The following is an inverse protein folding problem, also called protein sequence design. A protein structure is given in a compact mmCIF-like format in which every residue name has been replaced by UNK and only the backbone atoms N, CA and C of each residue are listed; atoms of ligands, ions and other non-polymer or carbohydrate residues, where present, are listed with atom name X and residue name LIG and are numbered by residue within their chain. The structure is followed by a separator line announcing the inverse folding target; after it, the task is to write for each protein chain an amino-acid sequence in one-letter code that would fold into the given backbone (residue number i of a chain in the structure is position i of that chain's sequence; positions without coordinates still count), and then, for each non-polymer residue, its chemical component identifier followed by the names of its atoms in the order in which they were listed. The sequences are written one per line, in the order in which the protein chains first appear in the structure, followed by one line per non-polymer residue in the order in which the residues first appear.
data_IF_518483455910
#
_entry.id   IF_518483455910
#
_cell.length_a   1.000
_cell.length_b   1.000
_cell.length_c   1.000
_cell.angle_alpha   90.00
_cell.angle_beta   90.00
_cell.angle_gamma   90.00
#
_symmetry.space_group_name_H-M   'P 1'
#
loop_
_entity.id
_entity.type
_entity.pdbx_description
1 polymer ?
#
# COMPACT_ATOMS: atom_id res chain seq x y z
N UNK A 1 -0.76 -3.59 9.75
CA UNK A 1 -1.61 -2.86 9.30
C UNK A 1 -1.91 -1.14 8.97
N UNK A 2 -2.59 -0.81 8.45
CA UNK A 2 -1.94 1.26 8.56
C UNK A 2 -2.85 1.51 9.68
N UNK A 3 -2.57 1.89 10.82
CA UNK A 3 -3.59 2.66 12.04
C UNK A 3 -4.67 3.31 11.68
N UNK A 4 -5.12 4.31 10.05
CA UNK A 4 -6.22 4.76 9.83
C UNK A 4 -7.21 3.56 9.64
N UNK A 5 -7.05 2.19 8.96
CA UNK A 5 -7.87 1.08 8.90
C UNK A 5 -8.59 1.26 10.12
N UNK A 6 -8.63 1.35 11.13
CA UNK A 6 -9.69 1.08 12.37
C UNK A 6 -10.62 2.12 12.12
N UNK A 7 -10.93 3.30 11.64
CA UNK A 7 -11.69 4.33 11.66
C UNK A 7 -12.49 4.37 10.64
N UNK A 8 -11.84 3.47 9.24
CA UNK A 8 -12.15 3.25 7.75
C UNK A 8 -12.87 2.19 7.87
N UNK A 9 -12.79 1.17 7.74
CA UNK A 9 -13.56 -0.11 8.20
C UNK A 9 -12.73 -1.59 8.75
N UNK A 10 -13.63 -0.80 10.22
CA UNK A 10 -13.26 -1.80 11.56
C UNK A 10 -13.89 -3.40 11.14
N UNK A 11 -15.19 -3.45 10.39
CA UNK A 11 -15.67 -5.18 10.48
C UNK A 11 -14.68 -5.73 9.62
N UNK A 12 -13.68 -4.92 8.16
CA UNK A 12 -13.15 -5.90 7.95
C UNK A 12 -11.95 -6.37 8.17
N UNK A 13 -11.28 -5.49 9.12
CA UNK A 13 -9.99 -5.30 9.89
C UNK A 13 -10.37 -6.32 11.15
N UNK A 14 -11.64 -6.73 11.61
CA UNK A 14 -11.45 -7.95 12.40
C UNK A 14 -11.92 -9.36 11.88
N UNK A 15 -12.22 -9.24 10.38
CA UNK A 15 -11.88 -10.50 9.76
C UNK A 15 -10.37 -11.07 9.37
N UNK A 16 -9.88 -9.88 8.95
CA UNK A 16 -8.04 -10.07 8.30
C UNK A 16 -7.70 -10.28 9.66
N UNK A 17 -7.67 -9.87 10.88
CA UNK A 17 -7.20 -10.26 12.02
C UNK A 17 -7.79 -11.50 12.84
N UNK A 18 -8.15 -12.41 12.19
CA UNK A 18 -8.70 -13.30 13.03
C UNK A 18 -7.81 -14.48 12.57
N UNK A 19 -7.19 -15.07 14.14
CA UNK A 19 -6.17 -16.24 13.76
C UNK A 19 -4.79 -15.19 13.55
N UNK A 20 -4.12 -13.88 14.12
CA UNK A 20 -3.20 -13.25 13.50
C UNK A 20 -3.22 -12.00 14.68
N UNK A 21 -1.83 -12.00 15.00
CA UNK A 21 -1.51 -11.06 15.54
C UNK A 21 -1.33 -9.53 14.47
N UNK A 22 -2.20 -8.70 15.41
CA UNK A 22 -1.79 -7.49 14.29
C UNK A 22 -1.42 -6.43 15.30
N UNK A 23 -0.51 -5.63 13.91
CA UNK A 23 0.29 -4.78 14.27
C UNK A 23 0.15 -3.92 13.85
N UNK A 24 -0.28 -2.36 14.18
CA UNK A 24 -0.83 -0.91 13.68
C UNK A 24 0.29 -0.26 13.27
N UNK A 25 0.72 0.40 12.73
CA UNK A 25 1.73 1.37 12.15
C UNK A 25 1.22 2.55 11.36
N UNK A 26 1.86 3.81 11.59
CA UNK A 26 1.58 4.78 10.89
C UNK A 26 2.97 5.33 10.19
N UNK A 27 3.32 5.06 8.68
CA UNK A 27 4.70 5.61 8.38
C UNK A 27 4.73 7.08 8.52
N UNK A 28 3.62 7.96 8.03
CA UNK A 28 3.68 9.42 8.68
C UNK A 28 3.97 9.84 9.88
N UNK A 29 3.72 9.37 10.89
CA UNK A 29 4.32 9.36 12.42
C UNK A 29 5.47 8.58 12.89
N UNK A 30 5.58 7.62 12.04
CA UNK A 30 6.65 6.57 12.63
C UNK A 30 8.14 6.96 11.83
N UNK A 31 9.16 6.80 12.46
CA UNK A 31 10.49 6.94 11.94
C UNK A 31 10.84 5.93 10.44
N UNK A 32 11.77 6.56 9.35
CA UNK A 32 12.22 5.90 8.31
C UNK A 32 12.66 4.37 8.73
N UNK A 33 13.08 4.30 10.14
CA UNK A 33 13.28 2.39 10.29
C UNK A 33 12.60 1.94 10.30
N UNK A 34 11.15 1.90 9.99
CA UNK A 34 10.03 0.82 9.85
C UNK A 34 10.41 -0.76 8.69
N UNK A 35 11.50 -0.35 7.84
CA UNK A 35 12.01 -1.55 7.43
C UNK A 35 12.53 -2.07 8.02
N UNK A 36 13.91 -1.85 8.85
CA UNK A 36 14.65 -2.49 9.72
C UNK A 36 14.14 -3.24 10.66
N UNK A 37 12.40 -2.77 11.38
CA UNK A 37 12.24 -2.87 12.31
C UNK A 37 10.97 -3.88 11.96
N UNK A 38 10.75 -4.08 10.45
CA UNK A 38 10.03 -5.03 9.98
C UNK A 38 10.34 -6.12 9.76
N UNK A 39 11.33 -5.99 9.18
CA UNK A 39 12.43 -7.20 9.15
C UNK A 39 13.52 -8.39 10.64
N UNK A 40 13.28 -7.43 11.54
CA UNK A 40 13.82 -7.71 12.75
C UNK A 40 12.44 -8.76 13.35
N UNK A 41 11.13 -8.20 13.36
CA UNK A 41 9.98 -8.77 13.95
C UNK A 41 10.05 -9.77 13.43
N UNK A 42 9.94 -9.98 11.83
CA UNK A 42 10.00 -11.22 10.99
C UNK A 42 11.03 -12.49 11.14
N UNK A 43 12.71 -11.92 11.20
CA UNK A 43 13.44 -12.64 11.98
C UNK A 43 13.47 -12.86 13.61
N UNK A 44 12.62 -12.65 14.38
CA UNK A 44 12.58 -12.46 15.58
C UNK A 44 11.73 -13.88 16.25
N UNK A 45 10.31 -13.14 15.22
CA UNK A 45 8.95 -14.10 15.91
C UNK A 45 8.97 -15.34 14.41
N UNK A 46 9.47 -15.25 13.59
CA UNK A 46 9.29 -16.39 12.54
C UNK A 46 8.00 -17.18 12.12
N UNK A 47 7.25 -15.65 11.71
CA UNK A 47 5.43 -16.02 11.69
C UNK A 47 5.59 -16.98 10.24
N UNK A 48 4.39 -17.16 10.01
CA UNK A 48 3.48 -18.55 8.62
C UNK A 48 3.70 -17.52 7.66
N UNK A 49 3.12 -16.58 8.30
CA UNK A 49 2.73 -15.50 7.27
C UNK A 49 2.74 -14.52 7.96
N UNK A 50 3.05 -13.15 6.62
CA UNK A 50 2.14 -11.65 6.67
C UNK A 50 1.77 -10.90 5.76
N UNK A 51 0.51 -10.52 6.46
CA UNK A 51 -0.36 -9.49 5.82
C UNK A 51 -0.30 -8.21 6.30
N UNK A 52 0.24 -7.58 4.58
CA UNK A 52 -0.42 -5.98 5.06
C UNK A 52 -1.14 -5.49 4.49
N UNK A 53 -1.72 -4.50 4.98
CA UNK A 53 -3.32 -4.01 4.36
C UNK A 53 -3.08 -2.83 5.03
N UNK A 54 -3.63 -1.54 4.31
CA UNK A 54 -3.93 -0.42 3.89
C UNK A 54 -4.39 0.38 3.19
N UNK A 55 -5.01 1.72 3.60
CA UNK A 55 -5.75 2.84 3.03
C UNK A 55 -5.00 2.74 1.59
N UNK A 56 -6.07 2.60 0.23
CA UNK A 56 -5.46 2.92 -0.88
C UNK A 56 -4.92 4.18 -1.17
N UNK A 57 -4.13 4.27 -2.26
CA UNK A 57 -3.77 6.42 -2.60
C UNK A 57 -2.40 7.20 -1.39
N UNK A 58 -3.07 6.08 -0.58
CA UNK A 58 -2.18 7.27 0.45
C UNK A 58 -0.09 6.85 0.61
N UNK A 59 0.45 8.11 0.20
CA UNK A 59 2.05 7.85 0.00
C UNK A 59 2.43 7.15 1.12
N UNK A 60 2.20 7.37 2.27
CA UNK A 60 2.85 6.86 4.12
C UNK A 60 2.40 5.96 4.09
N UNK A 61 1.32 5.47 3.65
CA UNK A 61 0.81 3.87 3.72
C UNK A 61 1.48 2.38 2.86
N UNK A 62 1.91 3.44 1.84
CA UNK A 62 2.86 2.51 0.47
C UNK A 62 3.94 1.77 1.84
N UNK A 63 4.72 2.98 2.17
CA UNK A 63 5.87 2.58 2.82
C UNK A 63 5.57 1.27 3.17
N UNK A 64 4.55 0.50 3.85
CA UNK A 64 4.43 -1.32 4.83
C UNK A 64 4.76 -2.01 3.74
N UNK A 65 3.93 -1.70 3.12
CA UNK A 65 4.11 -2.46 1.81
C UNK A 65 5.29 -3.17 1.08
N UNK A 66 6.31 -1.76 0.94
CA UNK A 66 7.32 -1.63 0.25
C UNK A 66 8.48 -2.20 1.55
N UNK A 67 8.24 -1.82 2.45
CA UNK A 67 9.03 -2.96 3.34
C UNK A 67 8.97 -3.89 3.86
N UNK A 68 8.13 -4.94 3.98
CA UNK A 68 7.74 -6.28 4.05
C UNK A 68 7.99 -6.66 2.32
N UNK A 69 7.84 -6.00 1.65
CA UNK A 69 8.58 -6.45 0.56
C UNK A 69 10.31 -6.63 0.76
N UNK A 70 10.88 -5.59 1.38
CA UNK A 70 12.37 -5.30 1.40
C UNK A 70 12.88 -6.07 2.66
N UNK A 71 11.91 -6.24 3.13
CA UNK A 71 12.60 -7.92 4.78
C UNK A 71 12.93 -9.06 3.77
N UNK A 72 12.38 -9.31 2.74
CA UNK A 72 12.80 -10.30 1.95
C UNK A 72 14.20 -10.23 2.03
N UNK A 73 15.06 -9.17 1.29
CA UNK A 73 16.09 -8.45 1.32
C UNK A 73 17.08 -8.46 2.02
N UNK A 74 16.25 -7.79 3.24
CA UNK A 74 17.22 -7.55 4.45
C UNK A 74 17.65 -9.09 4.76
N UNK A 75 16.90 -10.12 4.80
CA UNK A 75 16.45 -11.65 5.20
C UNK A 75 17.33 -12.26 4.62
N UNK A 76 17.61 -12.32 3.25
CA UNK A 76 18.01 -13.31 2.60
C UNK A 76 17.12 -14.35 2.29
N UNK A 77 15.87 -14.89 2.33
CA UNK A 77 14.82 -15.84 2.77
C UNK A 77 13.53 -15.17 2.29
N UNK A 78 12.82 -16.29 1.81
CA UNK A 78 11.12 -15.58 0.61
C UNK A 78 10.42 -15.60 2.04
N UNK A 79 9.52 -14.54 2.57
CA UNK A 79 8.39 -14.60 3.14
C UNK A 79 7.22 -15.07 2.46
N UNK A 80 6.53 -15.88 2.88
CA UNK A 80 5.38 -16.39 2.41
C UNK A 80 4.45 -14.93 3.00
N UNK A 81 4.06 -14.02 2.24
CA UNK A 81 3.11 -12.41 2.49
C UNK A 81 2.32 -12.75 1.51
N UNK A 82 1.22 -11.89 1.74
CA UNK A 82 0.44 -11.20 1.13
C UNK A 82 -0.06 -9.32 1.40
N UNK A 83 -0.25 -8.73 0.20
CA UNK A 83 -0.41 -7.29 -0.01
C UNK A 83 -2.10 -7.33 -0.32
N UNK A 84 -3.07 -6.28 0.87
CA UNK A 84 -4.14 -5.88 0.61
C UNK A 84 -4.17 -4.28 0.60
N UNK A 85 -5.24 -3.57 -0.58
CA UNK A 85 -5.46 -2.08 -0.31
C UNK A 85 -6.75 -1.85 -0.21
N UNK A 86 -7.55 -1.27 1.10
CA UNK A 86 -8.70 -0.48 1.06
C UNK A 86 -9.24 0.34 0.15
N UNK A 87 -9.45 0.16 -0.96
CA UNK A 87 -10.17 1.13 -1.87
C UNK A 87 -11.12 1.80 -1.59
N UNK A 88 -11.08 3.56 -1.29
CA UNK A 88 -12.42 4.12 -0.98
C UNK A 88 -12.99 4.05 -0.10
N UNK A 89 -12.40 3.28 1.30
CA UNK A 89 -12.65 2.14 2.06
C UNK A 89 -13.97 1.37 2.06
N UNK A 90 -13.90 0.91 1.09
CA UNK A 90 -14.94 0.18 1.23
C UNK A 90 -14.27 -1.64 0.55
N UNK A 91 -13.41 -1.28 -1.21
CA UNK A 91 -13.89 -2.30 -1.72
C UNK A 91 -12.10 -3.07 -1.11
N UNK A 92 -11.98 -4.01 -0.66
CA UNK A 92 -10.01 -4.81 -0.58
C UNK A 92 -9.81 -5.43 -1.84
N UNK A 93 -8.89 -4.96 -2.11
CA UNK A 93 -7.64 -5.30 -3.68
C UNK A 93 -6.50 -6.20 -3.11
N UNK A 94 -6.65 -7.59 -3.48
CA UNK A 94 -4.97 -8.25 -3.26
C UNK A 94 -3.75 -7.69 -4.57
N UNK A 95 -2.60 -7.14 -3.68
CA UNK A 95 -2.05 -6.57 -4.27
C UNK A 95 -0.77 -7.91 -4.80
N UNK A 96 -0.49 -7.72 -6.11
CA UNK A 96 0.89 -8.46 -6.23
C UNK A 96 2.15 -7.85 -5.22
N UNK A 97 3.15 -8.71 -4.67
CA UNK A 97 4.27 -7.92 -4.50
C UNK A 97 4.61 -7.38 -5.41
N UNK A 98 5.10 -7.54 -6.87
CA UNK A 98 5.70 -7.13 -7.86
C UNK A 98 5.10 -5.70 -8.21
N UNK A 99 3.66 -5.45 -8.00
CA UNK A 99 3.13 -4.63 -8.24
C UNK A 99 3.71 -3.26 -7.47
N UNK A 100 4.26 -3.41 -6.05
CA UNK A 100 4.73 -2.91 -4.93
C UNK A 100 6.14 -2.66 -5.29
N UNK A 101 6.38 -3.48 -5.74
CA UNK A 101 8.20 -2.94 -6.36
C UNK A 101 8.37 -1.96 -7.44
N UNK A 102 7.56 -2.57 -8.20
CA UNK A 102 7.19 -1.52 -9.90
C UNK A 102 6.92 -0.08 -9.41
N UNK A 103 6.07 -0.08 -8.49
CA UNK A 103 5.04 1.33 -7.77
C UNK A 103 6.43 2.45 -6.96
N UNK A 104 7.56 1.58 -6.85
CA UNK A 104 9.23 2.21 -6.52
C UNK A 104 9.70 2.98 -7.71
N UNK A 105 9.73 2.63 -8.92
CA UNK A 105 10.32 2.79 -9.69
C UNK A 105 9.42 3.79 -11.36
N UNK A 106 9.37 5.36 -10.86
CA UNK A 106 8.63 5.95 -11.55
C UNK A 106 8.66 5.54 -12.90
N UNK A 107 9.94 5.47 -13.77
CA UNK A 107 9.72 5.33 -15.27
C UNK A 107 9.51 3.79 -15.47
N UNK A 108 9.02 2.93 -14.87
CA UNK A 108 8.31 1.98 -15.10
C UNK A 108 7.04 1.99 -15.08
N UNK A 109 6.43 2.64 -13.62
CA UNK A 109 5.33 3.34 -13.58
C UNK A 109 4.67 4.09 -14.75
N UNK A 110 5.44 5.38 -15.42
CA UNK A 110 5.22 5.74 -16.79
C UNK A 110 5.71 5.49 -17.76
N UNK A 111 6.22 4.27 -18.11
CA UNK A 111 5.65 3.40 -19.26
C UNK A 111 4.83 2.75 -19.22
N UNK A 112 4.16 2.09 -17.97
CA UNK A 112 2.84 1.31 -17.83
C UNK A 112 0.93 2.24 -18.44
N UNK A 113 1.43 3.81 -17.60
CA UNK A 113 0.90 4.82 -18.18
C UNK A 113 0.31 4.70 -19.20
N UNK A 114 1.56 5.02 -20.36
CA UNK A 114 1.87 5.12 -22.09
C UNK A 114 1.63 4.31 -22.54
N UNK A 115 0.95 3.30 -22.23
CA UNK A 115 0.63 1.95 -22.58
C UNK A 115 -0.38 1.89 -22.03
N UNK A 116 -1.35 2.22 -21.43
CA UNK A 116 -2.80 1.88 -20.37
C UNK A 116 -3.63 3.14 -20.05
N UNK A 117 -4.06 3.95 -21.06
CA UNK A 117 -4.64 5.59 -20.49
C UNK A 117 -5.67 5.66 -19.14
N UNK A 118 -6.68 3.96 -19.97
CA UNK A 118 -7.82 3.76 -18.84
C UNK A 118 -7.24 3.93 -17.63
N UNK A 119 -6.34 3.83 -17.02
CA UNK A 119 -5.69 3.75 -16.07
C UNK A 119 -6.17 5.16 -15.29
N UNK A 120 -5.88 6.20 -15.99
CA UNK A 120 -5.93 7.64 -15.66
C UNK A 120 -7.40 8.01 -15.62
N UNK A 121 -8.46 7.23 -16.29
CA UNK A 121 -10.10 7.26 -15.99
C UNK A 121 -9.86 6.83 -15.10
N UNK A 122 -9.63 5.83 -14.58
CA UNK A 122 -10.21 4.47 -13.14
C UNK A 122 -9.35 5.71 -12.00
N UNK A 123 -8.34 6.23 -12.01
CA UNK A 123 -7.47 7.15 -11.25
C UNK A 123 -8.59 8.60 -10.99
N UNK A 124 -9.30 8.99 -11.67
CA UNK A 124 -9.68 9.92 -11.84
C UNK A 124 -11.42 10.03 -10.98
N UNK A 125 -11.74 8.27 -10.71
CA UNK A 125 -12.52 8.25 -9.77
C UNK A 125 -12.35 8.56 -8.52
N UNK A 126 -11.29 7.80 -8.03
CA UNK A 126 -10.71 7.72 -6.95
C UNK A 126 -10.18 8.76 -6.10
N UNK A 127 -9.02 9.76 -7.01
CA UNK A 127 -8.18 10.78 -6.54
C UNK A 127 -8.64 12.01 -6.81
N UNK A 128 -9.42 12.68 -5.64
CA UNK A 128 -9.44 14.06 -5.87
C UNK A 128 -8.54 15.29 -6.31
N UNK A 129 -7.51 14.68 -5.44
CA UNK A 129 -6.42 15.72 -6.18
C UNK A 129 -6.33 15.58 -7.89
N UNK A 130 -6.16 14.32 -8.65
CA UNK A 130 -6.39 14.27 -9.92
C UNK A 130 -7.60 15.09 -10.86
N UNK A 131 -8.46 15.09 -9.97
CA UNK A 131 -10.16 15.49 -10.30
C UNK A 131 -9.97 17.00 -10.13
N UNK A 132 -9.11 17.26 -9.22
CA UNK A 132 -8.69 18.83 -9.32
C UNK A 132 -7.53 19.42 -10.24
N UNK A 133 -7.12 18.69 -10.13
CA UNK A 133 -6.11 19.12 -11.72
C UNK A 133 -6.73 19.25 -13.09
N UNK A 134 -7.70 17.92 -13.27
CA UNK A 134 -8.35 18.22 -14.19
C UNK A 134 -9.26 19.21 -14.31
N UNK A 135 -9.87 19.76 -13.59
CA UNK A 135 -10.84 21.26 -13.12
C UNK A 135 -9.88 22.38 -13.34
N UNK A 136 -8.40 22.26 -13.37
CA UNK A 136 -7.82 23.22 -13.49
C UNK A 136 -7.21 23.68 -14.56
N UNK A 137 -7.02 22.32 -15.17
CA UNK A 137 -6.46 22.52 -17.03
C UNK A 137 -7.59 23.08 -17.55
N UNK A 138 -8.76 22.40 -17.67
CA UNK A 138 -10.68 23.00 -18.31
C UNK A 138 -10.68 24.67 -17.92
N UNK A 139 -10.19 25.25 -17.08
CA UNK A 139 -10.05 26.96 -16.95
C UNK A 139 -9.19 27.56 -17.52
N UNK A 140 -8.06 26.94 -17.49
CA UNK A 140 -6.74 27.37 -18.64
C UNK A 140 -6.90 27.57 -19.94
N UNK A 141 -8.10 26.56 -20.22
CA UNK A 141 -8.21 26.55 -21.67
C UNK A 141 -9.67 26.84 -22.52
N UNK A 142 -9.77 27.75 -21.38
CA UNK A 142 -11.64 28.64 -21.71
C UNK A 142 -10.83 30.22 -21.21
#
# INVERSE_FOLDING_TARGET
MSACLKIINNSFVEELAKGKVVLYACPEREHPALYGKIASIIRSSKPRSVTVVTVDGSPHCFQLHAAVNEAEYILGEKINKKHYVVVDGEKVVEISPDAVRVARYLHLVNKLIKSNNDVLEELKQHSLEYRKLLELQQKQSS
#
